data_IF_349989285516
#
_entry.id   IF_349989285516
#
_cell.length_a   1.000
_cell.length_b   1.000
_cell.length_c   1.000
_cell.angle_alpha   90.00
_cell.angle_beta   90.00
_cell.angle_gamma   90.00
#
_symmetry.space_group_name_H-M   'P 1'
#
loop_
_entity.id
_entity.type
_entity.pdbx_description
1 polymer ?
#
# COMPACT_ATOMS: atom_id res chain seq x y z
N UNK A 1 55.74 -3.76 -4.81
CA UNK A 1 55.01 -3.38 -4.03
C UNK A 1 54.34 -1.52 -4.48
N UNK A 2 52.77 -1.76 -4.84
CA UNK A 2 51.37 -2.70 -4.32
C UNK A 2 51.20 -3.37 -5.68
N UNK A 3 50.55 -3.95 -6.04
CA UNK A 3 50.02 -4.67 -7.34
C UNK A 3 48.82 -4.84 -7.24
N UNK A 4 47.47 -4.19 -6.21
CA UNK A 4 46.38 -4.80 -5.69
C UNK A 4 45.39 -3.75 -6.08
N UNK A 5 45.05 -3.33 -7.14
CA UNK A 5 43.64 -2.52 -7.46
C UNK A 5 42.75 -2.46 -8.96
N UNK A 6 42.92 -3.89 -9.51
CA UNK A 6 42.25 -4.21 -10.55
C UNK A 6 40.80 -5.83 -10.80
N UNK A 7 41.23 -6.04 -9.37
CA UNK A 7 40.54 -7.18 -9.14
C UNK A 7 38.34 -7.31 -8.90
N UNK A 8 38.03 -5.67 -8.78
CA UNK A 8 36.93 -5.50 -7.99
C UNK A 8 36.19 -5.39 -9.22
N UNK A 9 36.36 -5.36 -10.65
CA UNK A 9 34.95 -4.77 -11.54
C UNK A 9 35.00 -6.22 -12.43
N UNK A 10 35.48 -7.34 -12.60
CA UNK A 10 35.22 -8.40 -13.00
C UNK A 10 33.99 -9.31 -12.54
N UNK A 11 33.27 -8.80 -10.82
CA UNK A 11 32.25 -9.56 -10.52
C UNK A 11 31.25 -9.22 -10.64
N UNK A 12 30.95 -7.91 -11.14
CA UNK A 12 29.57 -6.77 -11.52
C UNK A 12 29.60 -6.77 -12.68
N UNK A 13 30.01 -8.24 -13.91
CA UNK A 13 29.52 -8.45 -15.29
C UNK A 13 28.66 -9.20 -15.03
N UNK A 14 28.91 -10.35 -14.29
CA UNK A 14 27.95 -11.73 -14.29
C UNK A 14 26.56 -11.12 -13.78
N UNK A 15 26.71 -10.80 -12.80
CA UNK A 15 25.28 -10.30 -11.96
C UNK A 15 24.09 -9.18 -13.00
N UNK A 16 24.97 -8.46 -13.75
CA UNK A 16 24.36 -7.56 -14.51
C UNK A 16 23.65 -8.18 -15.64
N UNK A 17 24.45 -9.04 -16.21
CA UNK A 17 24.24 -10.13 -17.47
C UNK A 17 22.84 -10.94 -16.81
N UNK A 18 22.81 -11.68 -15.94
CA UNK A 18 21.93 -12.51 -15.43
C UNK A 18 20.61 -11.62 -15.31
N UNK A 19 20.87 -10.06 -14.30
CA UNK A 19 19.32 -9.52 -14.58
C UNK A 19 18.99 -8.89 -15.86
N UNK A 20 19.66 -8.85 -16.93
CA UNK A 20 19.57 -8.40 -18.11
C UNK A 20 18.58 -9.61 -18.89
N UNK A 21 18.81 -10.82 -18.61
CA UNK A 21 18.12 -12.08 -18.79
C UNK A 21 17.04 -12.11 -17.85
N UNK A 22 16.66 -12.18 -17.00
CA UNK A 22 15.72 -12.00 -16.21
C UNK A 22 14.37 -10.94 -16.84
N UNK A 23 15.24 -9.79 -16.69
CA UNK A 23 13.90 -8.50 -17.47
C UNK A 23 13.66 -8.67 -18.63
N UNK A 24 14.73 -9.23 -19.33
CA UNK A 24 13.96 -9.71 -20.83
C UNK A 24 13.17 -11.05 -21.04
N UNK A 25 13.10 -11.79 -20.45
CA UNK A 25 11.81 -13.12 -20.40
C UNK A 25 10.75 -12.13 -19.96
N UNK A 26 10.99 -11.69 -18.45
CA UNK A 26 9.61 -11.14 -17.88
C UNK A 26 9.07 -10.18 -19.19
N UNK A 27 9.81 -9.05 -19.54
CA UNK A 27 9.58 -8.28 -21.13
C UNK A 27 8.88 -9.55 -22.09
N UNK A 28 9.29 -10.56 -22.37
CA UNK A 28 8.76 -11.24 -23.48
C UNK A 28 7.20 -12.02 -23.20
N UNK A 29 7.31 -12.32 -21.92
CA UNK A 29 5.85 -13.31 -21.23
C UNK A 29 4.77 -12.07 -21.38
N UNK A 30 5.21 -10.52 -20.72
CA UNK A 30 4.62 -9.52 -20.71
C UNK A 30 4.27 -9.46 -22.27
N UNK A 31 4.84 -9.49 -23.45
CA UNK A 31 4.34 -8.86 -24.75
C UNK A 31 3.45 -9.90 -25.22
N UNK A 32 3.91 -11.28 -24.66
CA UNK A 32 2.82 -12.05 -25.02
C UNK A 32 1.47 -11.99 -24.42
N UNK A 33 1.22 -11.85 -23.14
CA UNK A 33 0.04 -12.23 -22.92
C UNK A 33 -0.52 -10.43 -23.41
N UNK A 34 0.01 -9.17 -23.49
CA UNK A 34 -0.50 -8.03 -23.97
C UNK A 34 -0.91 -8.59 -25.66
N UNK A 35 -0.27 -9.28 -26.36
CA UNK A 35 -0.40 -9.77 -28.06
C UNK A 35 -1.80 -10.43 -28.25
N UNK A 36 -1.86 -11.65 -27.02
CA UNK A 36 -2.98 -12.41 -27.18
C UNK A 36 -4.39 -12.31 -26.08
N UNK A 37 -4.25 -11.16 -25.41
CA UNK A 37 -5.36 -10.72 -24.38
C UNK A 37 -6.09 -9.38 -25.07
N UNK A 38 -5.25 -8.43 -25.87
CA UNK A 38 -5.52 -6.86 -26.73
C UNK A 38 -5.79 -6.17 -25.35
N UNK A 39 -4.95 -6.28 -23.95
CA UNK A 39 -5.31 -5.53 -23.09
C UNK A 39 -3.51 -4.84 -22.68
N UNK A 40 -3.79 -3.33 -22.18
CA UNK A 40 -3.45 -2.42 -21.66
C UNK A 40 -2.86 -2.53 -20.21
N UNK A 41 -2.26 -2.07 -19.81
CA UNK A 41 -1.85 -1.86 -17.84
C UNK A 41 -1.70 -3.33 -17.71
N UNK A 42 -1.11 -4.41 -18.04
CA UNK A 42 -0.73 -5.76 -17.65
C UNK A 42 1.28 -5.54 -16.45
N UNK A 43 0.81 -5.50 -15.46
CA UNK A 43 2.38 -5.67 -14.92
C UNK A 43 2.86 -6.94 -14.63
N UNK A 44 4.10 -7.03 -14.54
CA UNK A 44 4.94 -8.57 -14.85
C UNK A 44 6.02 -8.22 -13.91
N UNK A 45 5.97 -8.91 -12.82
CA UNK A 45 7.05 -8.97 -11.62
C UNK A 45 7.75 -10.14 -11.69
N UNK A 46 8.80 -10.81 -10.98
CA UNK A 46 9.48 -11.10 -10.10
C UNK A 46 9.50 -11.23 -9.05
N UNK A 47 8.97 -11.69 -8.07
CA UNK A 47 9.63 -11.54 -6.46
C UNK A 47 10.04 -12.76 -5.71
N UNK A 48 11.71 -12.76 -5.81
CA UNK A 48 12.43 -13.85 -5.19
C UNK A 48 12.71 -13.46 -3.49
N UNK A 49 11.91 -14.08 -2.91
CA UNK A 49 12.28 -13.54 -1.51
C UNK A 49 13.15 -14.90 -0.64
N UNK A 50 14.02 -15.00 0.12
CA UNK A 50 15.08 -16.00 0.15
C UNK A 50 14.59 -17.23 -0.71
N UNK A 51 14.38 -18.61 -0.19
CA UNK A 51 14.17 -19.80 -1.13
C UNK A 51 12.90 -19.65 -2.03
N UNK A 52 11.99 -18.79 -1.94
CA UNK A 52 11.14 -18.38 -2.68
C UNK A 52 10.69 -17.84 -3.65
N UNK A 53 10.40 -18.39 -5.21
CA UNK A 53 10.54 -17.47 -6.03
C UNK A 53 8.76 -17.57 -6.69
N UNK A 54 8.20 -15.89 -6.99
CA UNK A 54 6.98 -16.56 -7.58
C UNK A 54 7.23 -15.05 -8.78
N UNK A 55 6.63 -15.35 -9.59
CA UNK A 55 5.85 -14.14 -10.90
C UNK A 55 4.72 -14.22 -10.66
N UNK A 56 4.62 -12.68 -10.37
CA UNK A 56 3.39 -12.01 -10.02
C UNK A 56 3.16 -11.46 -11.67
N UNK A 57 1.77 -11.46 -12.25
CA UNK A 57 0.99 -10.80 -13.49
C UNK A 57 -0.32 -9.95 -12.84
N UNK A 58 -0.25 -8.47 -12.45
CA UNK A 58 -1.12 -8.07 -12.39
C UNK A 58 -2.26 -7.33 -13.47
N UNK A 59 -3.34 -7.58 -13.68
CA UNK A 59 -4.24 -7.03 -14.30
C UNK A 59 -4.75 -5.69 -14.01
N UNK A 60 -4.26 -4.06 -14.01
CA UNK A 60 -4.51 -2.85 -13.26
C UNK A 60 -5.38 -2.53 -14.53
N UNK A 61 -6.57 -2.35 -13.94
CA UNK A 61 -8.05 -1.30 -14.77
C UNK A 61 -8.21 -1.75 -15.90
N UNK A 62 -7.80 -3.44 -15.73
CA UNK A 62 -8.26 -3.98 -17.04
C UNK A 62 -9.95 -3.98 -16.87
N UNK A 63 -9.99 -3.87 -18.59
CA UNK A 63 -11.83 -4.61 -18.30
C UNK A 63 -12.18 -6.04 -17.66
N UNK A 64 -11.26 -7.21 -17.55
CA UNK A 64 -11.67 -7.93 -17.26
C UNK A 64 -12.22 -7.81 -15.48
N UNK A 65 -11.63 -6.66 -15.25
CA UNK A 65 -12.05 -6.19 -13.39
C UNK A 65 -13.78 -5.99 -13.87
N UNK A 66 -13.90 -6.00 -14.56
CA UNK A 66 -15.38 -5.30 -14.51
C UNK A 66 -16.39 -7.36 -14.95
N UNK A 67 -15.94 -7.98 -15.42
CA UNK A 67 -16.00 -9.15 -15.82
C UNK A 67 -16.98 -10.45 -14.58
N UNK A 68 -17.67 -11.17 -14.73
CA UNK A 68 -18.07 -12.35 -13.89
C UNK A 68 -16.49 -13.10 -13.28
N UNK A 69 -16.53 -13.94 -12.21
CA UNK A 69 -15.53 -14.83 -11.72
C UNK A 69 -14.73 -15.61 -12.59
N UNK A 70 -15.82 -16.37 -13.44
CA UNK A 70 -15.01 -17.44 -14.12
C UNK A 70 -14.49 -17.08 -15.34
N UNK A 71 -14.73 -15.64 -15.92
CA UNK A 71 -14.17 -14.91 -16.86
C UNK A 71 -12.75 -14.82 -16.69
N UNK A 72 -12.45 -14.15 -15.52
CA UNK A 72 -11.30 -13.41 -14.54
C UNK A 72 -10.14 -15.19 -14.32
N UNK A 73 -11.30 -15.77 -13.80
CA UNK A 73 -10.43 -17.38 -13.67
C UNK A 73 -10.13 -17.96 -15.39
N UNK A 74 -11.06 -18.15 -16.16
CA UNK A 74 -10.31 -18.19 -17.23
C UNK A 74 -9.16 -17.26 -17.82
N UNK A 75 -9.23 -16.45 -17.61
CA UNK A 75 -7.92 -15.20 -18.03
C UNK A 75 -6.95 -15.63 -17.68
N UNK A 76 -6.76 -16.06 -16.64
CA UNK A 76 -5.99 -16.18 -15.04
C UNK A 76 -5.26 -18.08 -15.76
N UNK A 77 -5.85 -18.77 -16.08
CA UNK A 77 -5.05 -19.82 -16.35
C UNK A 77 -4.67 -19.88 -17.71
N UNK A 78 -5.39 -19.46 -18.87
CA UNK A 78 -4.73 -18.39 -19.76
C UNK A 78 -3.35 -17.93 -19.87
N UNK A 79 -3.04 -16.84 -18.47
CA UNK A 79 -2.24 -16.15 -18.65
C UNK A 79 -0.92 -17.30 -17.92
N UNK A 80 -1.10 -17.85 -17.19
CA UNK A 80 -0.45 -18.92 -16.22
C UNK A 80 0.48 -19.64 -17.32
N UNK A 81 -1.02 -20.31 -18.19
CA UNK A 81 -0.11 -21.27 -19.38
C UNK A 81 0.99 -20.30 -20.69
N UNK A 82 0.91 -19.28 -20.60
CA UNK A 82 2.16 -17.93 -21.31
C UNK A 82 2.89 -17.86 -20.48
N UNK A 83 2.88 -17.85 -19.14
CA UNK A 83 4.02 -17.39 -18.12
C UNK A 83 4.89 -19.03 -18.41
N UNK A 84 4.70 -20.40 -18.54
CA UNK A 84 4.55 -21.26 -18.45
C UNK A 84 5.76 -21.76 -19.66
N UNK A 85 4.98 -21.00 -20.64
CA UNK A 85 5.19 -21.22 -21.98
C UNK A 85 6.87 -20.67 -22.46
N UNK A 86 6.53 -19.18 -22.32
CA UNK A 86 7.39 -18.26 -22.64
C UNK A 86 8.19 -17.64 -21.50
N UNK A 87 8.30 -17.99 -20.39
CA UNK A 87 8.71 -17.66 -19.27
C UNK A 87 10.19 -18.78 -19.16
N UNK A 88 11.33 -18.53 -19.96
CA UNK A 88 12.93 -19.34 -19.88
C UNK A 88 12.86 -19.82 -19.11
N UNK A 89 12.83 -19.68 -17.40
CA UNK A 89 13.36 -20.31 -15.88
C UNK A 89 12.30 -20.90 -15.31
N UNK A 90 11.21 -20.89 -16.22
CA UNK A 90 10.23 -21.48 -15.06
C UNK A 90 10.30 -22.65 -14.40
N UNK A 91 11.15 -23.40 -14.50
CA UNK A 91 11.60 -24.55 -13.59
C UNK A 91 11.88 -24.22 -11.92
N UNK A 92 12.86 -22.99 -12.15
CA UNK A 92 13.08 -22.27 -10.98
C UNK A 92 12.26 -21.23 -10.03
N UNK A 93 10.70 -21.16 -10.89
CA UNK A 93 9.71 -20.33 -10.36
C UNK A 93 8.91 -21.46 -9.28
N UNK A 94 8.68 -21.11 -7.78
CA UNK A 94 7.19 -21.90 -7.56
C UNK A 94 6.22 -21.54 -7.45
N UNK A 95 5.67 -20.53 -7.87
CA UNK A 95 4.23 -19.86 -8.44
C UNK A 95 4.51 -19.14 -8.90
N UNK A 96 3.30 -18.97 -9.95
CA UNK A 96 2.66 -17.80 -11.38
C UNK A 96 0.91 -17.43 -10.19
N UNK A 97 1.26 -15.80 -9.78
CA UNK A 97 0.36 -15.45 -9.62
C UNK A 97 0.01 -14.71 -10.43
N UNK A 98 -1.88 -14.37 -10.70
CA UNK A 98 -2.21 -13.77 -11.67
C UNK A 98 -2.86 -12.81 -10.44
N UNK A 99 -2.96 -11.42 -10.49
CA UNK A 99 -3.91 -10.68 -10.27
C UNK A 99 -4.69 -9.95 -10.76
N UNK A 100 -6.17 -9.24 -10.26
CA UNK A 100 -6.58 -8.04 -10.87
C UNK A 100 -7.01 -7.31 -10.37
N UNK A 101 -6.47 -5.92 -10.44
CA UNK A 101 -6.48 -5.00 -9.74
C UNK A 101 -7.34 -3.39 -10.45
N UNK A 102 -7.74 -2.82 -9.52
CA UNK A 102 -8.16 -1.63 -9.88
C UNK A 102 -7.67 -0.64 -9.01
N UNK A 103 -6.58 0.40 -9.78
CA UNK A 103 -5.91 1.04 -9.44
C UNK A 103 -6.72 2.33 -9.82
N UNK A 104 -6.77 3.35 -8.74
CA UNK A 104 -7.97 4.96 -8.71
C UNK A 104 -6.64 5.82 -8.40
N UNK A 105 -6.12 6.33 -9.65
CA UNK A 105 -5.51 7.80 -9.08
C UNK A 105 -6.85 8.75 -8.81
N UNK A 106 -7.41 9.06 -7.76
CA UNK A 106 -8.28 10.15 -7.03
C UNK A 106 -7.45 11.58 -6.82
N UNK A 107 -7.46 12.35 -7.41
CA UNK A 107 -7.29 13.61 -7.21
C UNK A 107 -5.36 14.05 -7.23
N UNK A 108 -4.66 13.84 -8.68
CA UNK A 108 -3.37 13.36 -8.39
C UNK A 108 -2.50 13.26 -7.19
N UNK A 109 -3.06 12.34 -6.37
CA UNK A 109 -1.77 12.01 -5.15
C UNK A 109 -2.26 10.95 -4.49
N UNK A 110 -3.45 10.88 -4.48
CA UNK A 110 -3.99 9.22 -3.78
C UNK A 110 -4.20 8.48 -4.37
N UNK A 111 -3.00 7.56 -4.74
CA UNK A 111 -3.32 6.20 -5.60
C UNK A 111 -3.63 5.26 -4.54
N UNK A 112 -4.69 4.50 -4.52
CA UNK A 112 -4.93 3.08 -3.84
C UNK A 112 -5.14 2.00 -5.22
N UNK A 113 -4.82 0.50 -4.69
CA UNK A 113 -4.82 -0.41 -5.54
C UNK A 113 -5.99 -1.14 -4.51
N UNK A 114 -7.35 -1.37 -5.60
CA UNK A 114 -8.32 -2.59 -4.27
C UNK A 114 -7.63 -4.06 -5.67
N UNK A 115 -7.52 -4.77 -4.90
CA UNK A 115 -7.16 -5.94 -5.10
C UNK A 115 -8.77 -6.62 -5.16
N UNK A 116 -9.17 -7.17 -6.55
CA UNK A 116 -10.36 -7.55 -7.21
C UNK A 116 -10.55 -9.61 -7.04
N UNK A 117 -9.52 -9.93 -7.13
CA UNK A 117 -9.48 -11.03 -7.50
C UNK A 117 -7.86 -11.34 -7.27
N UNK A 118 -7.21 -13.25 -7.07
CA UNK A 118 -6.37 -13.37 -7.64
C UNK A 118 -6.20 -14.73 -8.10
N UNK A 119 -5.53 -15.85 -8.68
CA UNK A 119 -5.44 -17.14 -8.74
C UNK A 119 -3.67 -17.66 -8.77
N UNK A 120 -3.27 -18.61 -8.11
CA UNK A 120 -1.97 -19.23 -8.30
C UNK A 120 -1.83 -20.75 -8.74
N UNK A 121 -0.75 -20.66 -9.29
CA UNK A 121 -0.36 -21.22 -10.36
C UNK A 121 0.87 -21.95 -9.94
N UNK A 122 1.28 -23.52 -9.49
CA UNK A 122 2.70 -23.64 -9.55
C UNK A 122 3.56 -23.50 -11.15
N UNK A 123 4.58 -24.06 -11.52
CA UNK A 123 5.49 -23.87 -12.80
C UNK A 123 4.92 -24.70 -14.11
N UNK A 124 4.07 -25.45 -13.66
CA UNK A 124 3.03 -26.30 -15.27
C UNK A 124 1.77 -25.68 -15.02
N UNK A 125 1.77 -24.41 -14.58
CA UNK A 125 0.26 -23.38 -15.03
C UNK A 125 -1.32 -24.33 -14.39
N UNK A 126 -0.48 -24.95 -13.08
CA UNK A 126 -1.71 -25.76 -12.51
C UNK A 126 -2.15 -25.36 -11.63
N UNK A 127 -3.74 -25.27 -11.27
CA UNK A 127 -3.79 -24.25 -9.96
C UNK A 127 -3.35 -25.22 -8.58
N UNK A 128 -3.00 -24.00 -8.07
CA UNK A 128 -2.74 -24.54 -6.44
C UNK A 128 -3.88 -24.79 -5.34
N UNK A 129 -3.98 -26.14 -4.51
CA UNK A 129 -5.00 -26.08 -3.62
C UNK A 129 -5.18 -25.00 -3.05
N UNK A 130 -6.28 -24.56 -2.37
CA UNK A 130 -5.98 -23.18 -1.79
C UNK A 130 -6.62 -22.17 -3.01
N UNK A 131 -7.25 -22.71 -4.20
CA UNK A 131 -7.07 -21.59 -5.32
C UNK A 131 -8.40 -20.54 -5.11
N UNK A 132 -9.45 -20.19 -4.06
CA UNK A 132 -10.63 -19.58 -3.58
C UNK A 132 -10.49 -19.10 -2.38
N UNK A 133 -9.59 -18.28 -2.16
CA UNK A 133 -9.94 -17.09 -0.76
C UNK A 133 -9.26 -15.51 -1.04
N UNK A 134 -10.98 -15.09 -2.00
CA UNK A 134 -10.72 -13.77 -1.35
C UNK A 134 -11.59 -13.33 -0.48
N UNK A 135 -11.37 -13.60 0.40
CA UNK A 135 -12.09 -12.76 1.53
C UNK A 135 -10.78 -11.36 1.98
N UNK A 136 -11.56 -10.67 1.40
CA UNK A 136 -10.63 -9.51 1.84
C UNK A 136 -10.69 -9.20 3.18
N UNK A 137 -9.46 -9.59 3.55
CA UNK A 137 -8.71 -10.09 5.37
C UNK A 137 -7.09 -10.39 5.19
N UNK A 138 -6.42 -9.18 4.14
CA UNK A 138 -5.18 -9.04 4.99
C UNK A 138 -5.50 -8.08 6.38
N UNK A 139 -5.17 -8.64 7.36
CA UNK A 139 -6.09 -7.51 8.75
C UNK A 139 -5.43 -6.11 8.61
N UNK A 140 -6.61 -5.10 8.46
CA UNK A 140 -6.05 -3.86 7.82
C UNK A 140 -5.02 -3.53 8.98
N UNK A 141 -3.62 -3.32 7.96
CA UNK A 141 -1.97 -2.98 8.70
C UNK A 141 -1.42 -1.68 8.00
N UNK A 142 -0.22 -1.30 8.69
CA UNK A 142 0.32 -0.25 8.43
C UNK A 142 0.93 -1.29 7.48
N UNK A 143 1.72 0.01 5.92
CA UNK A 143 2.32 0.25 4.79
C UNK A 143 3.72 0.13 5.04
N UNK A 144 4.53 -0.52 4.81
CA UNK A 144 5.85 0.08 5.39
C UNK A 144 6.74 0.12 4.64
N UNK A 145 7.53 1.26 4.06
CA UNK A 145 8.10 1.65 2.70
C UNK A 145 9.19 2.49 3.17
N UNK A 146 10.71 1.45 3.08
CA UNK A 146 11.96 1.90 3.27
C UNK A 146 12.46 2.77 1.86
N UNK A 147 13.11 3.99 2.01
CA UNK A 147 13.46 4.79 0.84
C UNK A 147 15.18 4.62 0.98
N UNK A 148 15.74 3.86 0.24
CA UNK A 148 16.90 4.00 0.41
C UNK A 148 17.17 5.37 0.10
N UNK A 149 17.23 6.23 -0.16
CA UNK A 149 17.91 7.38 -1.11
C UNK A 149 17.34 8.75 -0.14
N UNK A 150 16.51 8.81 0.96
CA UNK A 150 16.37 9.64 2.18
C UNK A 150 16.82 8.81 3.13
N UNK A 151 16.90 7.50 3.18
CA UNK A 151 17.57 6.69 4.68
C UNK A 151 16.01 6.45 5.32
N UNK A 152 14.91 6.39 5.20
CA UNK A 152 13.77 6.93 5.74
C UNK A 152 13.59 5.98 5.50
N UNK A 153 12.15 5.24 7.07
CA UNK A 153 11.02 4.13 6.49
C UNK A 153 9.70 5.10 6.99
N UNK A 154 8.70 5.25 5.86
CA UNK A 154 7.54 5.41 5.85
C UNK A 154 6.24 4.58 6.24
N UNK A 155 5.58 5.01 7.42
CA UNK A 155 4.93 3.95 7.68
C UNK A 155 3.07 4.67 7.58
N UNK A 156 2.64 4.21 7.31
CA UNK A 156 1.30 4.50 7.13
C UNK A 156 0.22 3.68 7.39
N UNK A 157 -1.12 3.75 7.90
CA UNK A 157 -2.51 2.71 7.38
C UNK A 157 -3.20 3.76 6.38
N UNK A 158 -3.43 2.80 5.14
CA UNK A 158 -4.24 3.49 4.31
C UNK A 158 -5.56 3.48 4.41
N UNK A 159 -6.07 4.65 4.21
CA UNK A 159 -7.74 4.48 3.36
C UNK A 159 -8.57 4.09 4.95
N UNK A 160 -8.45 4.77 6.23
CA UNK A 160 -9.48 4.53 6.74
C UNK A 160 -11.07 5.44 6.63
N UNK A 161 -11.90 4.16 6.32
CA UNK A 161 -13.07 5.07 5.84
C UNK A 161 -13.64 5.40 7.10
N UNK A 162 -13.98 6.67 7.24
CA UNK A 162 -14.93 6.99 8.86
C UNK A 162 -16.09 7.78 8.30
N UNK A 163 -16.95 7.87 6.97
CA UNK A 163 -18.18 7.93 6.56
C UNK A 163 -18.37 7.84 4.83
N UNK A 164 -19.32 7.03 4.56
CA UNK A 164 -19.27 6.33 3.26
C UNK A 164 -18.71 5.26 2.76
N UNK A 165 -18.28 5.33 1.33
CA UNK A 165 -17.50 4.55 0.54
C UNK A 165 -16.36 4.84 0.00
N UNK A 166 -15.68 4.03 -0.58
CA UNK A 166 -14.24 4.89 -0.96
C UNK A 166 -14.66 5.61 -2.35
N UNK A 167 -14.49 7.12 -1.85
CA UNK A 167 -14.12 7.72 -2.67
C UNK A 167 -15.08 8.16 -3.49
N UNK A 168 -16.49 8.37 -1.92
CA UNK A 168 -17.28 9.49 -2.01
C UNK A 168 -18.18 8.89 -0.17
N UNK A 169 -17.13 10.02 0.65
CA UNK A 169 -17.54 9.81 1.96
C UNK A 169 -15.87 10.48 2.28
N UNK A 170 -15.91 10.26 3.68
CA UNK A 170 -14.42 10.77 4.50
C UNK A 170 -13.75 9.48 4.61
N UNK A 171 -12.05 10.23 4.86
CA UNK A 171 -10.94 8.86 4.35
C UNK A 171 -10.00 9.61 5.56
N UNK A 172 -9.67 9.07 6.46
CA UNK A 172 -8.69 9.11 7.08
C UNK A 172 -6.92 8.40 7.06
N UNK A 173 -5.63 9.18 6.59
CA UNK A 173 -4.78 8.54 6.36
C UNK A 173 -3.33 8.64 7.35
N UNK A 174 -3.25 8.06 8.60
CA UNK A 174 -2.47 8.33 9.66
C UNK A 174 -1.05 7.65 8.52
N UNK A 175 -0.03 8.95 8.85
CA UNK A 175 1.62 8.43 8.58
C UNK A 175 2.45 9.36 9.46
N UNK A 176 3.57 8.15 9.85
CA UNK A 176 4.54 8.68 10.28
C UNK A 176 5.84 8.05 9.51
N UNK A 177 6.96 9.00 9.63
CA UNK A 177 8.09 8.47 8.86
C UNK A 177 9.58 8.83 10.09
N UNK A 178 9.96 8.02 9.87
CA UNK A 178 11.27 7.32 10.92
C UNK A 178 12.59 7.31 9.78
N UNK A 179 13.66 7.50 10.85
CA UNK A 179 14.93 7.49 10.37
C UNK A 179 15.68 5.78 10.14
N UNK A 180 16.05 5.69 8.91
CA UNK A 180 16.43 3.98 8.78
C UNK A 180 15.55 2.97 8.33
N UNK A 181 16.17 2.17 8.47
CA UNK A 181 14.99 0.92 7.71
C UNK A 181 14.43 -0.01 9.13
N UNK A 182 13.07 0.34 9.03
CA UNK A 182 12.57 -0.53 10.56
C UNK A 182 12.40 -2.06 10.13
N UNK A 183 13.20 -2.82 9.10
CA UNK A 183 12.98 -3.90 9.07
C UNK A 183 14.56 -4.33 10.08
N UNK A 184 15.25 -3.68 10.07
CA UNK A 184 16.64 -3.35 10.50
C UNK A 184 16.91 -3.14 11.98
N UNK A 185 16.21 -1.94 12.22
CA UNK A 185 16.36 -1.10 13.62
C UNK A 185 15.39 -0.86 14.20
N UNK A 186 14.99 -0.55 15.26
CA UNK A 186 13.84 0.02 15.81
C UNK A 186 14.02 1.73 15.93
N UNK A 187 13.63 2.78 15.03
CA UNK A 187 14.18 4.15 15.01
C UNK A 187 13.06 4.60 16.80
N UNK A 188 14.09 6.04 16.76
CA UNK A 188 13.26 6.31 17.98
C UNK A 188 11.94 7.02 17.10
N UNK A 189 11.13 7.25 18.02
CA UNK A 189 9.63 8.00 17.85
C UNK A 189 9.53 9.22 17.25
N UNK A 190 8.90 9.51 16.17
CA UNK A 190 9.38 11.32 15.54
C UNK A 190 8.35 11.91 16.32
N UNK A 191 8.62 13.38 16.22
CA UNK A 191 8.21 14.28 17.53
C UNK A 191 6.62 14.35 16.64
N UNK A 192 6.44 13.93 15.32
CA UNK A 192 5.00 13.94 14.81
C UNK A 192 4.40 13.01 14.03
N UNK A 193 3.44 13.06 13.52
CA UNK A 193 2.43 12.19 12.83
C UNK A 193 1.19 12.89 12.45
N UNK A 194 1.65 12.97 10.79
CA UNK A 194 0.68 13.00 9.60
C UNK A 194 -0.92 12.16 9.52
N UNK A 195 -1.80 13.17 9.51
CA UNK A 195 -2.89 12.60 9.23
C UNK A 195 -3.44 13.55 8.41
N UNK A 196 -3.81 12.58 7.01
CA UNK A 196 -4.57 12.65 5.64
C UNK A 196 -5.34 13.00 5.91
N UNK A 197 -6.88 14.27 5.95
CA UNK A 197 -8.13 13.91 5.76
C UNK A 197 -8.65 13.97 3.94
N UNK A 198 -9.52 13.02 3.66
CA UNK A 198 -9.92 13.44 2.38
C UNK A 198 -11.39 12.76 2.81
N UNK A 199 -12.05 14.32 1.95
CA UNK A 199 -13.58 14.14 1.55
C UNK A 199 -13.89 14.16 0.23
N UNK A 200 -14.95 13.05 -0.04
CA UNK A 200 -15.86 13.59 -1.80
C UNK A 200 -16.72 13.43 -1.16
N UNK A 201 -17.19 14.40 -1.49
CA UNK A 201 -19.05 14.32 -1.86
C UNK A 201 -19.72 15.18 -2.83
N UNK A 202 -20.95 15.38 -3.16
CA UNK A 202 -21.55 15.94 -4.08
C UNK A 202 -21.57 17.41 -3.78
N UNK A 203 -21.59 17.85 -2.54
CA UNK A 203 -21.65 19.30 -2.07
C UNK A 203 -20.25 19.44 -0.87
N UNK A 204 -19.73 20.49 -0.72
CA UNK A 204 -18.96 21.08 0.64
C UNK A 204 -18.88 20.56 1.46
N UNK A 205 -18.27 19.32 2.44
CA UNK A 205 -18.70 19.15 3.79
C UNK A 205 -18.21 20.15 4.63
N UNK A 206 -17.00 20.96 4.36
CA UNK A 206 -16.44 21.57 5.22
C UNK A 206 -15.88 23.00 5.28
N UNK A 207 -17.16 24.12 4.79
CA UNK A 207 -16.75 25.31 4.48
C UNK A 207 -15.91 26.33 5.54
N UNK A 208 -14.89 26.73 4.65
CA UNK A 208 -13.86 27.33 5.59
C UNK A 208 -13.23 27.08 6.82
N UNK A 209 -12.62 27.43 7.82
CA UNK A 209 -12.10 27.28 8.82
C UNK A 209 -12.70 25.99 9.80
N UNK A 210 -12.39 24.65 9.85
CA UNK A 210 -12.46 23.31 10.46
C UNK A 210 -12.23 23.63 11.99
N UNK A 211 -12.73 23.28 13.05
CA UNK A 211 -12.49 23.02 14.32
C UNK A 211 -12.44 21.52 14.01
N UNK A 212 -11.21 21.14 14.61
CA UNK A 212 -10.73 19.31 14.61
C UNK A 212 -10.55 18.94 16.50
N UNK A 213 -11.23 18.47 16.62
CA UNK A 213 -11.06 17.32 17.88
C UNK A 213 -10.86 16.14 18.10
N UNK A 214 -9.22 15.49 18.42
CA UNK A 214 -9.36 14.42 18.51
C UNK A 214 -9.49 13.74 20.09
N UNK A 215 -10.33 13.22 20.13
CA UNK A 215 -11.14 12.22 20.92
C UNK A 215 -10.74 10.86 21.41
N UNK A 216 -9.91 10.33 22.99
CA UNK A 216 -9.68 9.04 23.32
C UNK A 216 -10.43 9.07 24.43
N UNK A 217 -10.98 7.89 24.92
CA UNK A 217 -12.04 7.25 25.64
C UNK A 217 -12.82 8.53 26.30
N UNK A 218 -13.61 9.17 25.70
CA UNK A 218 -15.14 10.55 25.86
C UNK A 218 -13.87 11.71 26.20
N UNK A 219 -12.64 12.06 25.93
CA UNK A 219 -11.55 12.90 26.53
C UNK A 219 -10.43 13.82 25.38
N UNK A 220 -10.88 15.22 25.17
CA UNK A 220 -10.17 15.76 24.15
C UNK A 220 -8.48 15.84 24.26
N UNK A 221 -8.00 15.27 23.70
CA UNK A 221 -6.54 14.57 23.70
C UNK A 221 -5.59 15.82 22.47
N UNK A 222 -5.94 16.00 21.86
CA UNK A 222 -5.80 17.42 21.00
C UNK A 222 -7.06 18.28 20.58
N UNK A 223 -6.17 19.34 19.86
CA UNK A 223 -7.60 20.62 19.64
C UNK A 223 -6.36 21.05 18.78
N UNK A 224 -7.08 21.32 17.20
CA UNK A 224 -6.51 22.49 16.36
C UNK A 224 -7.70 23.21 15.39
N UNK A 225 -7.24 24.08 14.73
CA UNK A 225 -8.17 23.91 13.62
C UNK A 225 -7.44 24.06 12.10
N UNK A 226 -8.52 23.87 11.22
CA UNK A 226 -7.41 23.56 10.17
C UNK A 226 -8.71 23.96 8.57
N UNK A 227 -8.26 24.23 7.58
CA UNK A 227 -8.81 24.86 6.40
C UNK A 227 -8.99 23.69 5.44
N UNK A 228 -9.62 23.24 5.19
CA UNK A 228 -9.85 21.88 3.76
C UNK A 228 -9.35 22.94 2.33
N UNK A 229 -8.44 22.19 1.58
CA UNK A 229 -8.30 22.70 0.20
C UNK A 229 -9.51 22.11 -0.62
N UNK A 230 -10.26 22.62 -1.34
CA UNK A 230 -11.16 21.83 -1.95
C UNK A 230 -11.38 22.36 -3.78
N UNK A 231 -11.10 21.08 -4.10
CA UNK A 231 -11.27 21.14 -5.43
C UNK A 231 -12.83 20.77 -6.17
N UNK A 232 -13.03 21.38 -7.60
CA UNK A 232 -14.40 20.41 -7.61
C UNK A 232 -14.30 19.99 -9.34
N UNK A 233 -14.81 19.30 -9.50
CA UNK A 233 -14.90 18.14 -11.06
C UNK A 233 -16.06 18.80 -11.75
N UNK A 234 -15.86 18.32 -12.98
CA UNK A 234 -16.80 18.83 -14.27
C UNK A 234 -18.02 17.83 -14.11
N UNK A 235 -18.36 16.98 -13.29
CA UNK A 235 -19.68 15.98 -12.61
C UNK A 235 -19.82 16.25 -11.92
N UNK A 236 -19.64 17.47 -10.85
CA UNK A 236 -19.94 18.02 -10.15
C UNK A 236 -19.30 17.44 -8.55
N UNK A 237 -18.51 16.12 -8.33
CA UNK A 237 -18.34 15.88 -7.26
C UNK A 237 -17.07 16.71 -6.35
N UNK A 238 -17.13 17.46 -5.65
CA UNK A 238 -15.88 18.17 -4.73
C UNK A 238 -15.29 17.45 -4.13
N UNK A 239 -14.16 17.37 -3.87
CA UNK A 239 -12.82 17.02 -2.82
C UNK A 239 -12.56 18.33 -2.32
N UNK A 240 -11.84 17.74 -0.89
CA UNK A 240 -11.77 18.15 -0.05
C UNK A 240 -10.29 17.60 1.04
N UNK A 241 -9.40 18.75 0.91
CA UNK A 241 -7.85 17.65 1.75
C UNK A 241 -7.36 18.74 2.64
N UNK A 242 -7.57 17.83 3.47
CA UNK A 242 -6.57 18.32 4.97
C UNK A 242 -5.81 17.61 5.39
N UNK A 243 -4.49 18.42 5.49
CA UNK A 243 -3.09 17.66 5.95
C UNK A 243 -2.94 18.50 7.47
N UNK A 244 -3.11 17.84 7.92
CA UNK A 244 -2.83 17.78 9.94
C UNK A 244 -1.32 17.20 10.15
N UNK A 245 -0.98 17.71 10.93
CA UNK A 245 -0.02 17.43 11.49
C UNK A 245 0.13 17.26 13.38
N UNK A 246 0.20 16.16 14.14
CA UNK A 246 -0.25 16.29 15.63
C UNK A 246 1.16 16.33 16.33
N UNK A 247 1.31 16.37 17.63
CA UNK A 247 2.65 15.55 17.99
C UNK A 247 2.46 14.57 18.39
N UNK A 248 3.31 13.40 18.28
CA UNK A 248 3.70 12.00 18.35
C UNK A 248 3.36 11.33 20.11
N UNK A 249 3.31 12.11 20.89
CA UNK A 249 3.05 12.39 22.33
C UNK A 249 1.80 11.87 22.68
N UNK A 250 0.76 12.84 21.71
CA UNK A 250 -0.66 13.27 21.41
C UNK A 250 -1.28 12.03 20.72
N UNK A 251 -0.75 11.51 19.64
CA UNK A 251 -1.04 10.35 18.99
C UNK A 251 -1.02 8.88 19.23
N UNK A 252 0.09 9.01 20.25
CA UNK A 252 0.39 7.85 21.31
C UNK A 252 -0.83 7.63 22.49
N UNK A 253 -1.24 8.77 22.93
CA UNK A 253 -2.58 8.89 23.74
C UNK A 253 -3.18 8.12 23.07
N UNK A 254 -3.91 8.80 21.91
CA UNK A 254 -5.00 8.18 21.08
C UNK A 254 -5.28 6.51 20.58
N UNK A 255 -3.83 6.42 20.21
CA UNK A 255 -4.07 4.82 20.25
C UNK A 255 -4.08 3.60 21.13
N UNK A 256 -3.45 4.50 22.51
CA UNK A 256 -3.90 3.58 23.72
C UNK A 256 -5.06 3.64 24.17
N UNK A 257 -5.53 4.92 23.71
CA UNK A 257 -7.27 4.83 24.20
C UNK A 257 -7.65 3.48 24.00
N UNK A 258 -9.13 3.23 24.71
CA UNK A 258 -10.05 1.84 24.15
C UNK A 258 -10.60 2.17 22.83
N UNK A 259 -11.01 3.72 22.55
CA UNK A 259 -11.98 4.69 21.30
C UNK A 259 -10.90 5.29 20.77
N UNK A 260 -10.96 6.07 19.37
CA UNK A 260 -10.79 6.66 19.06
C UNK A 260 -11.82 7.62 18.11
N UNK A 261 -11.78 8.64 18.63
CA UNK A 261 -12.75 9.70 17.77
C UNK A 261 -12.45 10.87 17.07
N UNK A 262 -12.31 11.18 15.68
CA UNK A 262 -12.26 12.31 15.21
C UNK A 262 -13.26 13.22 15.07
N UNK A 263 -13.64 14.71 15.63
CA UNK A 263 -14.77 15.55 15.34
C UNK A 263 -14.05 16.79 14.36
N UNK A 264 -14.58 16.90 13.30
CA UNK A 264 -14.75 17.87 12.53
C UNK A 264 -15.71 18.21 12.24
N UNK A 265 -15.55 19.47 13.19
CA UNK A 265 -17.03 20.57 13.23
C UNK A 265 -17.66 20.28 14.10
N UNK A 266 -19.15 19.99 13.83
CA UNK A 266 -19.98 19.47 14.67
C UNK A 266 -20.31 17.84 14.79
N UNK A 267 -19.39 17.44 13.24
CA UNK A 267 -19.64 15.91 13.00
C UNK A 267 -18.12 15.30 14.12
N UNK A 268 -18.67 13.93 14.92
CA UNK A 268 -17.91 12.90 15.31
C UNK A 268 -17.76 11.73 14.92
N UNK A 269 -16.35 11.32 14.34
CA UNK A 269 -16.29 10.01 13.73
C UNK A 269 -15.46 9.07 14.10
N UNK A 270 -15.87 8.10 15.03
CA UNK A 270 -15.39 7.22 15.99
C UNK A 270 -14.53 5.86 14.71
N UNK A 271 -13.27 5.68 14.94
CA UNK A 271 -12.81 4.44 14.01
C UNK A 271 -13.30 3.45 14.66
N UNK A 272 -13.27 2.36 13.95
CA UNK A 272 -13.67 0.61 14.43
C UNK A 272 -12.70 -0.17 14.87
N UNK A 273 -12.89 -0.51 15.71
CA UNK A 273 -11.81 -1.80 16.46
C UNK A 273 -10.61 -2.31 15.65
N UNK A 274 -11.17 -2.55 14.09
CA UNK A 274 -9.98 -3.14 13.33
C UNK A 274 -9.61 -1.86 13.11
N UNK A 275 -9.87 -1.07 13.06
CA UNK A 275 -9.14 0.59 12.49
C UNK A 275 -8.08 0.92 13.52
N UNK A 276 -8.90 0.79 14.55
CA UNK A 276 -8.10 1.39 15.80
C UNK A 276 -6.90 0.34 15.97
N UNK A 277 -6.89 -0.97 16.26
CA UNK A 277 -6.16 -1.77 15.88
C UNK A 277 -4.88 -1.95 14.71
N UNK A 278 -5.45 -1.28 13.79
CA UNK A 278 -4.50 -0.89 12.68
C UNK A 278 -3.21 0.22 12.56
N UNK A 279 -4.11 1.23 13.55
CA UNK A 279 -3.60 2.38 13.85
C UNK A 279 -2.18 2.28 15.14
N UNK A 280 -2.83 1.53 15.86
CA UNK A 280 -2.13 0.66 17.34
C UNK A 280 -0.76 0.28 16.74
N UNK A 281 -1.20 -0.56 15.56
CA UNK A 281 0.04 -1.82 14.95
C UNK A 281 1.17 -0.32 14.00
N UNK A 282 1.06 0.67 14.05
CA UNK A 282 2.18 2.18 13.23
C UNK A 282 2.77 2.29 14.55
N UNK A 283 2.84 1.89 15.57
CA UNK A 283 3.44 2.11 16.76
C UNK A 283 4.69 1.12 17.10
N UNK A 284 4.26 0.08 17.06
CA UNK A 284 5.19 -1.24 17.02
C UNK A 284 7.17 -1.14 16.95
N UNK A 285 6.61 -0.19 15.38
CA UNK A 285 8.04 0.24 14.19
C UNK A 285 8.65 1.07 15.14
N UNK A 286 8.48 1.62 16.18
CA UNK A 286 9.48 2.86 16.76
C UNK A 286 9.29 2.29 17.90
N UNK A 287 10.48 3.12 18.54
CA UNK A 287 10.69 2.63 20.19
C UNK A 287 9.61 3.45 20.75
N UNK A 288 9.51 2.77 21.68
CA UNK A 288 8.82 3.12 23.30
C UNK A 288 9.22 3.93 23.58
N UNK A 289 9.64 4.97 24.10
CA UNK A 289 10.46 5.75 24.86
C UNK A 289 10.94 5.49 25.83
N UNK A 290 12.30 5.11 26.01
CA UNK A 290 13.12 4.63 26.88
C UNK A 290 12.62 5.72 28.51
N UNK A 291 11.98 5.04 29.93
CA UNK A 291 11.94 5.52 31.21
C UNK A 291 13.06 6.57 31.01
N UNK A 292 12.85 7.92 31.31
CA UNK A 292 14.40 8.75 31.59
C UNK A 292 15.20 8.10 32.84
N UNK A 293 16.55 7.37 33.17
CA UNK A 293 17.02 7.01 33.92
C UNK A 293 17.00 8.05 35.09
N UNK A 294 16.56 7.95 35.82
CA UNK A 294 16.94 9.02 37.35
C UNK A 294 18.30 8.56 37.39
N UNK A 295 18.47 9.48 37.49
CA UNK A 295 20.35 10.02 37.89
C UNK A 295 20.01 10.11 38.87
#
# INVERSE_FOLDING_TARGET
>A
MSLVFVCLLVSGCDQSKQLGKRLGALAEVRSEIIKKSGEVGIDVSLNSAGSYSGIYITFINSPLNDKALAEREKRAQETAEIVKTHYSNIKSVKQIVVSFMKSQTKFLVLHWNVVLDFHRFDNEAKPLEGNRQVEPTEPLGPTVVYSRTKNQTDISVGGLQLEGVPGNGLTLIPRLTVPGDTSKVTPRAPTDVTLDVASFAKKQSFPGLTKIEFIGDDKIVYQTEGQFSTSRSNDGLVSEFLYLTIPYTKFKQLVVSTKFSLKLGEKEYQLTDEQLQAVRSMTTYVKTEIEPRKR
#
